data_IF_011737934462
#
_entry.id   IF_011737934462
#
_cell.length_a   1.000
_cell.length_b   1.000
_cell.length_c   1.000
_cell.angle_alpha   90.00
_cell.angle_beta   90.00
_cell.angle_gamma   90.00
#
_symmetry.space_group_name_H-M   'P 1'
#
loop_
_entity.id
_entity.type
_entity.pdbx_description
1 polymer ?
#
# COMPACT_ATOMS: atom_id res chain seq x y z
N UNK A 1 7.16 23.39 -10.47
CA UNK A 1 6.72 23.94 -9.44
C UNK A 1 4.90 23.91 -10.28
N UNK A 2 4.03 23.10 -9.53
CA UNK A 2 2.84 22.98 -9.48
C UNK A 2 2.13 23.92 -9.73
N UNK A 3 0.67 23.88 -10.44
CA UNK A 3 -0.56 25.05 -10.16
C UNK A 3 -0.61 25.80 -8.47
N UNK A 4 -0.66 24.50 -7.78
CA UNK A 4 -0.57 24.91 -6.39
C UNK A 4 0.55 25.02 -5.56
N UNK A 5 1.29 25.50 -6.03
CA UNK A 5 2.71 25.50 -5.31
C UNK A 5 3.41 24.17 -5.01
N UNK A 6 2.63 23.24 -5.77
CA UNK A 6 3.93 22.08 -5.16
C UNK A 6 4.44 21.37 -5.49
N UNK A 7 5.41 20.62 -5.40
CA UNK A 7 6.35 19.92 -6.23
C UNK A 7 5.69 19.02 -7.08
N UNK A 8 5.81 19.07 -7.96
CA UNK A 8 5.51 18.45 -9.87
C UNK A 8 5.46 16.83 -9.43
N UNK A 9 4.52 16.13 -9.61
CA UNK A 9 4.48 14.86 -9.81
C UNK A 9 5.86 14.25 -10.74
N UNK A 10 6.33 12.94 -10.44
CA UNK A 10 7.71 12.59 -10.60
C UNK A 10 9.02 12.90 -10.23
N UNK A 11 8.72 14.12 -9.21
CA UNK A 11 10.48 14.30 -8.81
C UNK A 11 10.86 13.91 -7.73
N UNK A 12 11.88 12.93 -8.02
CA UNK A 12 12.81 12.33 -7.19
C UNK A 12 14.26 13.29 -6.60
N UNK A 13 14.08 12.92 -5.23
CA UNK A 13 15.06 13.61 -4.22
C UNK A 13 15.96 12.13 -3.78
N UNK A 14 16.91 11.82 -4.27
CA UNK A 14 18.49 11.06 -4.22
C UNK A 14 19.63 12.23 -3.17
N UNK A 15 19.66 12.94 -3.10
CA UNK A 15 20.76 13.53 -2.96
C UNK A 15 21.52 13.16 -1.42
N UNK A 16 22.74 12.71 -1.11
CA UNK A 16 23.42 12.59 -0.24
C UNK A 16 23.24 13.21 0.81
N UNK A 17 22.53 14.71 0.94
CA UNK A 17 22.57 15.36 1.78
C UNK A 17 21.19 15.24 2.91
N UNK A 18 20.52 14.61 2.10
CA UNK A 18 19.14 13.73 2.72
C UNK A 18 18.58 12.58 3.03
N UNK A 19 19.42 11.73 2.13
CA UNK A 19 19.58 10.44 2.43
C UNK A 19 20.54 9.35 2.82
N UNK A 20 20.46 7.99 3.21
CA UNK A 20 21.11 7.68 4.28
C UNK A 20 22.30 7.14 3.31
N UNK A 21 23.57 7.47 3.54
CA UNK A 21 24.93 7.24 3.16
C UNK A 21 25.16 5.64 2.62
N UNK A 22 24.88 5.11 3.36
CA UNK A 22 25.30 3.90 3.11
C UNK A 22 24.39 3.18 2.72
N UNK A 23 23.15 3.21 2.40
CA UNK A 23 21.95 1.97 1.74
C UNK A 23 21.33 2.63 0.99
N UNK A 24 20.90 2.27 -0.28
CA UNK A 24 19.82 3.02 -1.24
C UNK A 24 18.83 2.99 -0.67
N UNK A 25 18.23 4.79 -0.36
CA UNK A 25 17.19 4.96 -0.54
C UNK A 25 16.82 6.74 -1.28
N UNK A 26 15.68 6.82 -1.52
CA UNK A 26 15.34 7.91 -2.15
C UNK A 26 13.82 8.18 -2.08
N UNK A 27 13.36 9.56 -2.42
CA UNK A 27 12.25 10.56 -1.84
C UNK A 27 11.78 10.30 -3.06
N UNK A 28 10.49 10.03 -3.76
CA UNK A 28 9.47 10.24 -4.86
C UNK A 28 8.17 10.39 -4.71
N UNK A 29 8.18 11.67 -5.00
CA UNK A 29 6.66 12.71 -5.36
C UNK A 29 5.41 12.11 -6.10
N UNK A 30 5.58 11.22 -6.21
CA UNK A 30 4.61 10.22 -7.40
C UNK A 30 2.85 10.71 -8.06
N UNK A 31 2.54 11.99 -6.76
CA UNK A 31 1.43 11.81 -7.32
C UNK A 31 1.01 13.50 -7.34
N UNK A 32 0.22 13.81 -7.79
CA UNK A 32 -0.29 15.52 -7.55
C UNK A 32 -1.52 15.97 -6.66
N UNK A 33 -1.13 16.91 -5.62
CA UNK A 33 -1.65 16.26 -4.33
C UNK A 33 -2.67 17.93 -4.97
N UNK A 34 -3.69 17.49 -4.54
CA UNK A 34 -5.31 18.30 -4.55
C UNK A 34 -5.55 19.21 -3.35
N UNK A 35 -4.93 19.46 -2.35
CA UNK A 35 -5.23 19.78 -1.22
C UNK A 35 -3.68 19.61 -0.03
N UNK A 36 -3.57 20.79 0.39
CA UNK A 36 -2.42 21.03 0.90
C UNK A 36 -1.06 21.02 0.64
N UNK A 37 0.30 20.76 1.26
CA UNK A 37 1.48 20.00 0.93
C UNK A 37 1.19 18.21 0.38
N UNK A 38 2.26 18.23 -0.84
CA UNK A 38 2.55 17.07 -1.31
C UNK A 38 3.35 16.16 0.16
N UNK A 39 2.80 15.11 0.18
CA UNK A 39 4.07 13.82 0.86
C UNK A 39 4.83 13.31 0.22
N UNK A 40 6.12 13.37 -0.10
CA UNK A 40 6.81 12.41 -1.13
C UNK A 40 6.89 11.20 -0.46
N UNK A 41 7.05 10.19 -0.81
CA UNK A 41 7.51 8.77 -0.03
C UNK A 41 8.44 7.97 -0.14
N UNK A 42 9.24 7.91 1.00
CA UNK A 42 10.11 7.67 0.91
C UNK A 42 10.23 5.78 0.86
N UNK A 43 11.54 5.73 0.04
CA UNK A 43 11.70 4.19 -0.23
C UNK A 43 13.07 4.21 0.03
N UNK A 44 13.54 2.48 0.22
CA UNK A 44 14.48 1.73 0.73
C UNK A 44 14.69 0.60 0.30
N UNK A 45 15.63 -0.01 -0.50
CA UNK A 45 15.94 -1.01 -1.30
C UNK A 45 16.71 -1.50 -0.18
N UNK A 46 15.85 -2.32 0.66
CA UNK A 46 16.70 -3.20 1.43
C UNK A 46 17.53 -4.50 0.75
N UNK A 47 17.15 -5.24 -0.16
CA UNK A 47 17.59 -6.42 -0.68
C UNK A 47 17.59 -6.41 -2.71
N UNK A 48 18.45 -6.25 -3.83
CA UNK A 48 18.01 -6.86 -4.65
C UNK A 48 19.27 -7.46 -5.28
N UNK A 49 18.89 -8.52 -6.04
CA UNK A 49 19.79 -9.56 -6.64
C UNK A 49 20.00 -9.03 -8.33
N UNK A 50 18.84 -8.62 -8.43
CA UNK A 50 18.28 -8.16 -9.96
C UNK A 50 19.60 -7.14 -10.45
N UNK A 51 20.15 -6.69 -9.70
CA UNK A 51 21.25 -5.36 -10.32
C UNK A 51 20.52 -4.23 -10.77
N UNK A 52 19.48 -3.41 -10.34
CA UNK A 52 18.69 -2.81 -10.92
C UNK A 52 19.56 -1.32 -10.62
N UNK A 53 19.82 -0.51 -11.99
CA UNK A 53 20.63 1.14 -11.74
C UNK A 53 19.03 1.89 -10.34
N UNK A 54 19.88 2.72 -10.40
CA UNK A 54 18.98 3.88 -9.36
C UNK A 54 17.68 4.25 -10.29
N UNK A 55 18.49 4.55 -11.33
CA UNK A 55 16.82 5.18 -12.29
C UNK A 55 16.36 4.32 -12.39
N UNK A 56 15.96 3.06 -13.15
CA UNK A 56 15.82 2.14 -12.59
C UNK A 56 14.18 1.71 -12.15
N UNK A 57 14.94 1.87 -10.57
CA UNK A 57 14.00 1.49 -9.43
C UNK A 57 13.38 2.68 -9.31
N UNK A 58 13.68 3.97 -9.90
CA UNK A 58 13.22 4.73 -9.35
C UNK A 58 11.71 5.00 -10.85
N UNK A 59 12.02 4.69 -11.47
CA UNK A 59 11.48 4.86 -12.94
C UNK A 59 10.18 3.37 -12.78
N UNK A 60 10.83 2.41 -12.53
CA UNK A 60 9.57 1.35 -11.84
C UNK A 60 8.89 1.64 -11.29
N UNK A 61 9.33 2.20 -9.47
CA UNK A 61 8.30 2.30 -8.88
C UNK A 61 7.69 3.70 -9.24
N UNK A 62 8.18 4.76 -9.90
CA UNK A 62 6.80 5.77 -10.77
C UNK A 62 5.63 5.21 -11.37
N UNK A 63 6.28 3.91 -12.23
CA UNK A 63 5.24 3.35 -13.19
C UNK A 63 3.94 2.30 -12.12
N UNK A 64 4.47 1.74 -11.41
CA UNK A 64 3.74 0.94 -10.27
C UNK A 64 2.50 2.18 -9.71
N UNK A 65 3.05 3.23 -9.40
CA UNK A 65 1.88 4.19 -8.85
C UNK A 65 1.07 4.72 -10.09
N UNK A 66 1.02 3.79 -11.86
CA UNK A 66 0.11 4.64 -12.56
C UNK A 66 -0.83 3.39 -12.28
N UNK A 67 -0.79 2.44 -11.90
CA UNK A 67 -1.42 1.12 -12.30
C UNK A 67 -2.62 0.52 -11.45
N UNK A 68 -2.83 1.58 -10.82
CA UNK A 68 -4.10 1.39 -10.15
C UNK A 68 -5.40 1.47 -10.97
N UNK A 69 -5.94 0.45 -10.59
CA UNK A 69 -7.66 0.46 -11.21
C UNK A 69 -8.64 1.40 -10.57
N UNK A 70 -8.24 1.89 -9.66
CA UNK A 70 -9.40 2.49 -8.75
C UNK A 70 -9.54 4.05 -9.26
N UNK A 71 -8.02 4.32 -9.81
CA UNK A 71 -8.58 5.50 -10.58
C UNK A 71 -7.66 5.97 -11.38
N UNK A 72 -7.77 6.60 -12.72
CA UNK A 72 -7.03 7.46 -13.31
C UNK A 72 -5.70 8.52 -13.18
N UNK A 73 -5.51 8.29 -12.16
CA UNK A 73 -4.37 9.02 -11.43
C UNK A 73 -3.05 8.36 -11.22
N UNK A 74 -2.05 8.83 -11.25
CA UNK A 74 -1.09 8.38 -10.24
C UNK A 74 -1.49 8.84 -8.73
N UNK A 75 -0.93 7.72 -8.29
CA UNK A 75 -1.52 7.30 -6.60
C UNK A 75 0.18 7.50 -5.65
N UNK A 76 -0.31 7.98 -4.40
CA UNK A 76 0.95 8.21 -3.75
C UNK A 76 1.90 7.44 -3.24
N UNK A 77 1.91 6.07 -2.98
CA UNK A 77 2.45 4.93 -3.11
C UNK A 77 1.89 4.03 -4.17
N UNK A 78 3.35 2.90 -4.40
CA UNK A 78 2.26 1.70 -5.45
C UNK A 78 1.50 1.18 -5.57
N UNK A 79 0.89 0.75 -6.39
CA UNK A 79 -0.27 0.06 -6.72
C UNK A 79 -0.58 -1.15 -5.70
N UNK A 80 0.47 -2.20 -5.80
CA UNK A 80 0.56 -3.28 -4.91
C UNK A 80 0.50 -3.33 -3.49
N UNK A 81 1.54 -1.72 -3.05
CA UNK A 81 1.24 -1.56 -1.58
C UNK A 81 0.10 -1.26 -1.47
N UNK A 82 -0.36 -0.61 -2.13
CA UNK A 82 -2.19 0.14 -1.76
C UNK A 82 -3.12 -1.03 -1.71
N UNK A 83 -3.07 -1.85 -2.07
CA UNK A 83 -3.92 -3.39 -2.48
C UNK A 83 -3.41 -4.18 -1.16
N UNK A 84 -2.25 -4.24 -0.87
CA UNK A 84 -1.85 -4.64 0.30
C UNK A 84 -2.80 -4.76 1.40
N UNK A 85 -2.76 -2.80 2.15
CA UNK A 85 -3.24 -1.88 2.85
C UNK A 85 -4.83 -2.59 2.71
N UNK A 86 -5.30 -2.58 1.48
CA UNK A 86 -7.25 -2.44 1.33
C UNK A 86 -7.47 -4.03 1.50
N UNK A 87 -6.80 -4.85 1.47
CA UNK A 87 -6.90 -6.24 1.64
C UNK A 87 -6.66 -6.40 3.36
N UNK A 88 -5.77 -5.98 3.88
CA UNK A 88 -5.50 -6.05 5.27
C UNK A 88 -6.73 -4.91 5.87
N UNK A 89 -7.23 -4.34 5.76
CA UNK A 89 -8.13 -3.40 6.50
C UNK A 89 -9.66 -3.95 5.91
N UNK A 90 -9.48 -4.90 4.58
CA UNK A 90 -11.22 -5.94 4.71
C UNK A 90 -11.25 -7.20 5.22
N UNK A 91 -9.83 -7.76 5.84
CA UNK A 91 -9.71 -8.91 6.61
C UNK A 91 -9.67 -8.65 8.12
N UNK A 92 -9.46 -7.43 8.39
CA UNK A 92 -9.83 -7.01 9.71
C UNK A 92 -10.98 -6.64 10.12
N UNK A 93 -12.03 -6.03 9.10
CA UNK A 93 -13.33 -5.73 9.01
C UNK A 93 -14.00 -7.12 9.38
N UNK A 94 -13.49 -8.34 8.77
CA UNK A 94 -14.24 -9.62 8.49
C UNK A 94 -13.83 -10.17 10.20
N UNK A 95 -12.27 -10.30 10.29
CA UNK A 95 -12.75 -10.45 12.07
C UNK A 95 -13.37 -9.94 12.86
N UNK A 96 -13.71 -8.88 13.13
CA UNK A 96 -14.18 -8.17 14.22
C UNK A 96 -15.46 -8.10 13.89
N UNK A 97 -15.96 -8.30 12.70
CA UNK A 97 -17.06 -8.73 12.85
C UNK A 97 -17.61 -10.30 13.14
N UNK A 98 -16.89 -10.90 13.61
CA UNK A 98 -16.96 -12.25 13.80
C UNK A 98 -16.42 -12.86 15.12
N UNK A 99 -15.91 -11.40 15.68
CA UNK A 99 -15.45 -11.67 17.52
C UNK A 99 -17.52 -11.40 18.12
N UNK A 100 -17.87 -12.12 18.57
CA UNK A 100 -19.21 -12.26 19.72
C UNK A 100 -18.82 -11.33 20.90
N UNK A 101 -17.58 -10.86 21.03
CA UNK A 101 -17.26 -9.84 22.24
C UNK A 101 -17.21 -8.52 21.54
N UNK A 102 -17.29 -7.86 20.73
CA UNK A 102 -17.00 -6.75 20.19
C UNK A 102 -18.15 -5.80 20.31
N UNK A 103 -19.27 -5.95 21.13
CA UNK A 103 -20.35 -5.26 21.26
C UNK A 103 -20.33 -4.12 21.75
N UNK A 104 -19.19 -3.95 22.59
CA UNK A 104 -18.93 -2.49 23.11
C UNK A 104 -17.82 -1.83 23.03
N UNK A 105 -17.72 -0.66 22.45
CA UNK A 105 -16.36 0.13 22.24
C UNK A 105 -15.44 0.84 23.55
N UNK A 106 -14.37 -0.21 23.13
CA UNK A 106 -13.28 0.33 24.92
C UNK A 106 -12.29 0.34 23.70
N UNK A 107 -11.41 1.44 23.62
CA UNK A 107 -10.46 1.43 23.20
C UNK A 107 -9.04 1.34 24.16
N UNK A 108 -8.09 -0.20 23.70
CA UNK A 108 -6.62 -0.64 24.49
C UNK A 108 -6.40 -1.58 23.65
N UNK A 109 -4.91 -1.33 23.47
CA UNK A 109 -4.16 -2.42 22.40
C UNK A 109 -3.69 -3.68 23.05
N UNK A 110 -3.58 -4.71 22.18
CA UNK A 110 -2.87 -5.88 21.90
C UNK A 110 -2.77 -7.63 22.74
N UNK A 111 -3.72 -8.25 22.87
CA UNK A 111 -2.28 -9.70 21.89
C UNK A 111 -3.21 -10.86 21.73
N UNK A 112 -3.32 -11.32 20.68
CA UNK A 112 -3.82 -12.64 19.97
C UNK A 112 -3.06 -13.61 20.01
N UNK A 113 -3.11 -14.82 20.83
CA UNK A 113 -2.64 -15.89 20.10
C UNK A 113 -2.46 -16.75 19.17
N UNK A 114 -1.45 -17.86 19.27
CA UNK A 114 -0.71 -18.19 17.47
C UNK A 114 -2.33 -19.12 17.38
N UNK A 115 -2.64 -19.64 18.38
CA UNK A 115 -3.83 -20.53 18.36
C UNK A 115 -5.17 -20.26 17.48
N UNK A 116 -5.77 -19.22 17.41
CA UNK A 116 -7.09 -18.91 17.25
C UNK A 116 -6.27 -18.40 15.42
N UNK A 117 -4.92 -18.41 15.37
CA UNK A 117 -5.02 -17.58 13.76
C UNK A 117 -4.51 -19.19 12.61
N UNK A 118 -4.53 -20.01 13.34
CA UNK A 118 -4.72 -20.95 12.50
C UNK A 118 -6.08 -21.57 11.82
N UNK A 119 -7.02 -21.64 12.78
CA UNK A 119 -8.35 -21.43 12.92
C UNK A 119 -9.06 -20.31 11.52
N UNK A 120 -8.62 -19.17 11.72
CA UNK A 120 -8.81 -18.23 11.04
C UNK A 120 -8.34 -18.57 9.58
N UNK A 121 -7.09 -18.83 9.40
CA UNK A 121 -6.15 -18.87 8.31
C UNK A 121 -7.18 -20.25 7.74
N UNK A 122 -8.19 -21.54 8.65
CA UNK A 122 -8.68 -22.12 7.44
C UNK A 122 -10.17 -22.32 7.40
N UNK A 123 -10.74 -20.63 7.74
CA UNK A 123 -11.63 -20.19 7.41
C UNK A 123 -11.72 -19.17 6.52
N UNK A 124 -10.83 -18.74 6.48
CA UNK A 124 -10.41 -17.71 4.75
C UNK A 124 -9.69 -18.81 3.67
N UNK A 125 -9.19 -19.84 4.25
CA UNK A 125 -8.73 -20.17 2.84
C UNK A 125 -10.26 -20.83 2.36
N UNK A 126 -10.95 -21.70 3.31
CA UNK A 126 -12.13 -22.52 2.41
C UNK A 126 -13.16 -21.14 2.22
N UNK A 127 -13.44 -20.03 2.42
CA UNK A 127 -13.82 -18.97 1.68
C UNK A 127 -13.22 -18.33 0.50
N UNK A 128 -11.87 -18.78 0.84
CA UNK A 128 -11.15 -18.19 -0.89
C UNK A 128 -11.54 -19.00 -1.54
N UNK A 129 -12.17 -20.05 -1.50
CA UNK A 129 -13.02 -20.78 -2.99
C UNK A 129 -13.47 -20.09 -3.41
N UNK A 130 -14.64 -19.80 -2.53
CA UNK A 130 -16.15 -18.79 -2.84
C UNK A 130 -16.07 -17.68 -3.08
N UNK A 131 -15.19 -17.33 -2.66
CA UNK A 131 -14.85 -15.30 -2.60
C UNK A 131 -14.27 -15.33 -3.99
N UNK A 132 -13.38 -16.05 -4.61
CA UNK A 132 -12.31 -16.03 -6.02
C UNK A 132 -13.68 -16.35 -7.04
N UNK A 133 -14.59 -17.16 -6.66
CA UNK A 133 -15.18 -16.93 -7.65
C UNK A 133 -16.63 -15.44 -7.41
N UNK A 134 -16.45 -14.73 -6.77
CA UNK A 134 -17.22 -13.91 -6.01
C UNK A 134 -16.44 -12.49 -6.57
N UNK A 135 -15.27 -12.89 -6.58
CA UNK A 135 -14.46 -11.14 -6.31
C UNK A 135 -14.36 -11.15 -8.06
N UNK A 136 -14.68 -11.99 -8.87
CA UNK A 136 -14.69 -11.55 -10.61
C UNK A 136 -15.96 -11.00 -10.95
N UNK A 137 -17.13 -11.39 -10.10
CA UNK A 137 -18.96 -11.09 -10.55
C UNK A 137 -19.05 -9.40 -9.93
N UNK A 138 -18.82 -9.17 -8.55
CA UNK A 138 -19.05 -8.16 -7.61
C UNK A 138 -18.48 -7.44 -7.38
N UNK A 139 -17.47 -7.15 -7.76
CA UNK A 139 -16.51 -5.88 -8.07
C UNK A 139 -16.46 -4.64 -8.88
N UNK A 140 -17.84 -3.79 -8.75
CA UNK A 140 -17.73 -2.85 -10.27
C UNK A 140 -16.84 -1.63 -9.42
N UNK A 141 -15.85 -2.45 -8.31
CA UNK A 141 -14.58 -0.97 -8.16
C UNK A 141 -12.94 -1.29 -8.61
N UNK A 142 -12.93 -2.27 -9.86
CA UNK A 142 -12.04 -2.87 -10.58
C UNK A 142 -11.64 -2.61 -12.18
N UNK A 143 -12.95 -2.27 -12.74
CA UNK A 143 -13.50 -1.75 -13.64
C UNK A 143 -14.24 -0.30 -13.57
#
# INVERSE_FOLDING_TARGET
>A
VDLKGNVTAGTVVDSREVINPTTYNFFLNSHHSDKGTSRPTHYHVLYDDNKLKSEQVQMLTYALCYTSARCTRSISIPAPVKYADLLAFRVNFYININDPFNTEPSATEATIPVNQTVNIYNKIKSKRIELSSKLALDCPFFL
#
